data_IF_383935253841
#
_entry.id   IF_383935253841
#
_cell.length_a   1.000
_cell.length_b   1.000
_cell.length_c   1.000
_cell.angle_alpha   90.00
_cell.angle_beta   90.00
_cell.angle_gamma   90.00
#
_symmetry.space_group_name_H-M   'P 1'
#
loop_
_entity.id
_entity.type
_entity.pdbx_description
1 polymer ?
#
# COMPACT_ATOMS: atom_id res chain seq x y z
N UNK A 1 -13.76 -26.73 -32.07
CA UNK A 1 -14.44 -25.19 -31.90
C UNK A 1 -14.51 -25.48 -30.03
N UNK A 2 -13.77 -25.68 -29.55
CA UNK A 2 -14.03 -26.09 -27.97
C UNK A 2 -13.30 -24.49 -27.25
N UNK A 3 -12.69 -23.70 -27.69
CA UNK A 3 -11.96 -22.53 -27.18
C UNK A 3 -12.67 -21.32 -26.84
N UNK A 4 -14.20 -21.00 -27.55
CA UNK A 4 -14.79 -19.91 -27.13
C UNK A 4 -15.67 -19.27 -25.90
N UNK A 5 -15.65 -20.31 -24.75
CA UNK A 5 -15.89 -19.25 -23.42
C UNK A 5 -15.05 -19.95 -22.41
N UNK A 6 -13.82 -19.58 -22.45
CA UNK A 6 -13.26 -19.12 -21.32
C UNK A 6 -13.70 -17.66 -20.11
N UNK A 7 -13.60 -18.03 -19.36
CA UNK A 7 -14.13 -16.98 -18.46
C UNK A 7 -13.28 -16.40 -17.78
N UNK A 8 -13.51 -14.86 -18.69
CA UNK A 8 -12.11 -13.64 -18.42
C UNK A 8 -11.79 -13.32 -17.28
N UNK A 9 -13.00 -13.79 -16.02
CA UNK A 9 -13.16 -13.23 -15.07
C UNK A 9 -13.20 -14.29 -14.00
N UNK A 10 -12.22 -14.15 -12.73
CA UNK A 10 -12.53 -15.25 -11.78
C UNK A 10 -13.78 -15.26 -11.01
N UNK A 11 -13.84 -16.45 -11.03
CA UNK A 11 -15.35 -16.94 -9.80
C UNK A 11 -15.03 -16.93 -8.51
N UNK A 12 -13.64 -16.31 -7.85
CA UNK A 12 -13.41 -16.69 -6.65
C UNK A 12 -12.76 -15.35 -6.45
N UNK A 13 -12.23 -15.08 -5.14
CA UNK A 13 -11.47 -13.85 -4.60
C UNK A 13 -10.31 -15.37 -3.95
N UNK A 14 -9.38 -14.19 -4.03
CA UNK A 14 -8.21 -14.94 -3.11
C UNK A 14 -7.91 -14.08 -1.90
N UNK A 15 -8.07 -14.27 -0.24
CA UNK A 15 -7.62 -13.59 0.63
C UNK A 15 -6.09 -14.22 0.90
N UNK A 16 -5.29 -12.98 0.88
CA UNK A 16 -3.64 -13.58 1.35
C UNK A 16 -3.40 -12.28 2.27
N UNK A 17 -2.42 -13.08 3.42
CA UNK A 17 -2.02 -11.92 4.20
C UNK A 17 -0.03 -12.17 4.11
N UNK A 18 0.23 -11.39 3.49
CA UNK A 18 1.85 -11.41 3.36
C UNK A 18 2.54 -10.26 4.68
N UNK A 19 3.65 -11.24 5.45
CA UNK A 19 4.08 -10.51 6.62
C UNK A 19 5.74 -10.17 5.81
N UNK A 20 6.03 -8.67 5.80
CA UNK A 20 7.49 -8.45 5.67
C UNK A 20 8.51 -8.24 6.57
N UNK A 21 8.97 -9.39 6.76
CA UNK A 21 10.02 -9.03 8.16
C UNK A 21 11.53 -7.32 7.64
N UNK A 22 11.67 -6.55 8.23
CA UNK A 22 12.56 -5.78 7.84
C UNK A 22 14.07 -6.71 8.02
N UNK A 23 15.41 -6.88 8.17
CA UNK A 23 16.10 -7.46 8.05
C UNK A 23 17.21 -7.03 9.34
N UNK A 24 16.64 -5.77 9.55
CA UNK A 24 17.13 -5.22 10.85
C UNK A 24 16.42 -5.53 11.99
N UNK A 25 15.35 -5.89 11.70
CA UNK A 25 14.60 -6.26 12.93
C UNK A 25 14.33 -5.12 13.81
N UNK A 26 14.59 -3.33 13.48
CA UNK A 26 15.00 -2.68 13.95
C UNK A 26 13.22 -1.66 14.16
N UNK A 27 12.51 -1.42 14.87
CA UNK A 27 11.79 -0.80 14.78
C UNK A 27 12.10 0.70 14.85
N UNK A 28 11.99 0.82 13.48
CA UNK A 28 12.45 1.96 13.32
C UNK A 28 11.08 3.07 13.28
N UNK A 29 12.19 3.86 14.35
CA UNK A 29 10.61 5.08 15.08
C UNK A 29 10.82 6.32 13.71
N UNK A 30 9.97 5.94 12.42
CA UNK A 30 9.68 6.65 11.55
C UNK A 30 8.72 7.23 12.08
N UNK A 31 8.43 8.70 11.74
CA UNK A 31 7.19 9.12 11.44
C UNK A 31 6.27 8.76 10.43
N UNK A 32 6.81 8.14 9.69
CA UNK A 32 5.93 7.45 8.31
C UNK A 32 6.77 6.18 7.31
N UNK A 33 6.24 5.92 7.16
CA UNK A 33 7.04 4.27 6.07
C UNK A 33 6.50 4.47 4.55
N UNK A 34 6.86 4.67 3.66
CA UNK A 34 6.67 4.87 2.38
C UNK A 34 7.25 3.69 1.84
N UNK A 35 6.11 3.03 0.49
CA UNK A 35 6.82 2.36 -0.21
C UNK A 35 6.10 1.95 -1.31
N UNK A 36 6.91 1.46 -2.70
CA UNK A 36 5.62 1.41 -3.90
C UNK A 36 5.44 -0.12 -3.98
N UNK A 37 4.11 -0.05 -4.02
CA UNK A 37 3.10 -1.59 -4.48
C UNK A 37 3.19 -1.77 -6.09
N UNK A 38 3.43 -2.52 -6.32
CA UNK A 38 3.31 -3.32 -7.98
C UNK A 38 2.09 -4.66 -7.72
N UNK A 39 1.65 -4.29 -8.59
CA UNK A 39 0.77 -5.13 -8.83
C UNK A 39 1.32 -6.56 -10.14
N UNK A 40 1.05 -7.56 -10.00
CA UNK A 40 2.69 -8.67 -11.07
C UNK A 40 1.61 -8.57 -12.73
N UNK A 41 1.95 -8.18 -13.78
CA UNK A 41 1.12 -8.11 -14.78
C UNK A 41 1.58 -9.83 -15.40
N UNK A 42 2.18 -10.78 -15.16
CA UNK A 42 2.31 -11.55 -15.82
C UNK A 42 1.38 -13.28 -14.76
N UNK A 43 0.90 -12.46 -13.50
CA UNK A 43 -0.66 -13.39 -13.17
C UNK A 43 -1.88 -13.16 -13.69
N UNK A 44 -2.78 -14.24 -13.51
CA UNK A 44 -3.94 -14.45 -14.21
C UNK A 44 -5.07 -13.53 -13.01
N UNK A 45 -4.66 -12.64 -13.13
CA UNK A 45 -5.47 -11.43 -11.71
C UNK A 45 -5.77 -10.72 -12.39
N UNK A 46 -7.45 -10.42 -12.33
CA UNK A 46 -7.97 -8.87 -12.60
C UNK A 46 -7.66 -7.95 -12.36
N UNK A 47 -7.56 -7.14 -11.13
CA UNK A 47 -6.87 -6.67 -10.04
C UNK A 47 -6.59 -7.21 -8.84
N UNK A 48 -5.68 -6.52 -7.82
CA UNK A 48 -5.51 -6.11 -6.67
C UNK A 48 -6.04 -5.34 -6.10
N UNK A 49 -6.97 -5.33 -4.65
CA UNK A 49 -7.42 -4.89 -3.76
C UNK A 49 -7.02 -5.10 -2.73
N UNK A 50 -6.32 -4.04 -2.10
CA UNK A 50 -5.93 -3.51 -0.32
C UNK A 50 -7.08 -3.00 0.15
N UNK A 51 -7.47 -3.65 1.22
CA UNK A 51 -8.64 -3.19 2.28
C UNK A 51 -7.71 -2.60 3.75
N UNK A 52 -6.52 -3.13 3.94
CA UNK A 52 -5.93 -2.42 5.49
C UNK A 52 -4.74 -2.99 5.31
N UNK A 53 -4.17 -2.58 5.92
CA UNK A 53 -2.73 -2.43 6.31
C UNK A 53 -2.21 -2.93 8.03
N UNK A 54 -1.55 -3.50 8.55
CA UNK A 54 -1.46 -3.91 9.86
C UNK A 54 -0.17 -2.95 10.50
N UNK A 55 -0.20 -2.10 11.47
CA UNK A 55 1.15 -1.81 11.95
C UNK A 55 0.58 -1.84 13.68
N UNK A 56 2.30 -1.69 13.87
CA UNK A 56 2.56 -1.43 15.76
C UNK A 56 3.36 -0.75 16.30
N UNK A 57 3.63 0.18 17.25
CA UNK A 57 4.28 0.64 17.99
C UNK A 57 3.66 1.32 19.10
N UNK A 58 4.43 2.50 18.92
CA UNK A 58 3.72 3.39 20.17
C UNK A 58 2.58 4.49 19.36
N UNK A 59 1.60 3.90 18.85
CA UNK A 59 0.76 4.68 17.53
C UNK A 59 -0.05 5.94 18.42
N UNK A 60 -0.08 6.77 17.62
CA UNK A 60 -1.24 7.85 17.68
C UNK A 60 -2.10 8.41 16.53
N UNK A 61 -1.94 9.62 16.58
CA UNK A 61 -2.87 9.80 15.09
C UNK A 61 -1.87 9.39 14.12
N UNK A 62 -3.03 8.47 13.32
CA UNK A 62 -2.33 7.64 11.87
C UNK A 62 -3.22 8.09 10.62
N UNK A 63 -2.62 8.42 9.46
CA UNK A 63 -2.71 8.64 8.42
C UNK A 63 -2.30 7.52 6.97
N UNK A 64 -3.22 7.31 6.60
CA UNK A 64 -2.68 6.73 4.98
C UNK A 64 -2.84 7.43 3.92
N UNK A 65 -1.54 7.68 2.76
CA UNK A 65 -2.08 8.16 1.68
C UNK A 65 -1.73 7.38 0.32
N UNK A 66 -2.35 7.56 -0.69
CA UNK A 66 -1.62 6.54 -1.56
C UNK A 66 -1.53 7.61 -3.06
N UNK A 67 -0.80 7.42 -4.07
CA UNK A 67 -0.78 8.46 -5.36
C UNK A 67 -1.67 7.90 -6.26
N UNK A 68 -2.72 9.01 -6.47
CA UNK A 68 -3.75 9.38 -7.25
C UNK A 68 -3.20 8.40 -8.70
N UNK A 69 -2.14 8.89 -9.17
CA UNK A 69 -2.08 8.50 -10.42
C UNK A 69 -0.92 7.39 -10.10
N UNK A 70 -1.20 6.42 -11.47
CA UNK A 70 0.05 5.37 -11.35
C UNK A 70 1.06 6.00 -12.04
N UNK A 71 2.37 5.56 -11.19
CA UNK A 71 3.70 5.89 -11.38
C UNK A 71 4.41 4.79 -12.23
N UNK A 72 5.15 5.80 -13.38
CA UNK A 72 5.47 5.14 -14.51
C UNK A 72 6.27 3.77 -13.49
N UNK A 73 6.94 2.77 -14.56
CA UNK A 73 7.83 1.84 -13.93
C UNK A 73 8.98 1.83 -15.11
N UNK A 74 9.67 2.91 -14.41
CA UNK A 74 11.14 3.07 -15.24
C UNK A 74 11.61 1.11 -14.95
N UNK A 75 12.28 0.34 -15.91
CA UNK A 75 12.67 -0.92 -16.26
C UNK A 75 14.05 -1.01 -14.82
N UNK A 76 13.60 -2.07 -14.39
CA UNK A 76 15.13 -2.71 -13.44
C UNK A 76 15.60 -2.05 -12.23
N UNK A 77 15.51 -0.50 -12.27
CA UNK A 77 16.12 0.22 -10.83
C UNK A 77 14.93 1.09 -10.54
N UNK A 78 14.12 0.91 -9.12
CA UNK A 78 13.44 2.17 -8.79
C UNK A 78 14.49 2.96 -8.58
N UNK A 79 14.40 3.68 -9.84
CA UNK A 79 14.76 5.29 -9.47
C UNK A 79 14.40 5.84 -8.48
N UNK A 80 15.13 6.49 -7.53
CA UNK A 80 15.02 7.36 -6.41
C UNK A 80 14.64 8.48 -6.49
N UNK A 81 15.00 9.14 -7.72
CA UNK A 81 14.10 10.26 -8.08
C UNK A 81 12.93 10.43 -8.60
N UNK A 82 12.29 9.72 -9.20
CA UNK A 82 10.89 9.53 -9.78
C UNK A 82 10.08 9.40 -7.67
N UNK A 83 10.43 8.96 -7.25
CA UNK A 83 9.96 8.81 -5.45
C UNK A 83 10.24 9.92 -4.59
N UNK A 84 11.16 10.46 -5.48
CA UNK A 84 11.74 11.96 -4.54
C UNK A 84 10.80 13.26 -5.47
N UNK A 85 10.03 13.20 -6.50
CA UNK A 85 9.69 14.08 -6.92
C UNK A 85 8.13 14.08 -6.34
N UNK A 86 7.71 12.38 -6.37
CA UNK A 86 6.32 12.10 -5.62
C UNK A 86 6.32 12.54 -4.33
N UNK A 87 7.44 12.16 -3.33
CA UNK A 87 7.39 13.00 -2.11
C UNK A 87 7.17 14.16 -1.79
N UNK A 88 7.32 15.22 -2.62
CA UNK A 88 7.63 16.63 -2.89
C UNK A 88 6.18 17.53 -2.99
N UNK A 89 5.40 16.81 -3.93
CA UNK A 89 4.33 17.03 -4.65
C UNK A 89 3.06 16.26 -3.55
N UNK A 90 2.40 17.23 -2.66
CA UNK A 90 1.16 17.00 -2.29
C UNK A 90 -0.28 16.53 -3.35
N UNK A 91 -0.01 17.47 -4.06
CA UNK A 91 -1.26 16.77 -5.25
C UNK A 91 -1.23 15.66 -5.86
N UNK A 92 -0.12 14.60 -5.85
CA UNK A 92 -0.02 13.77 -6.44
C UNK A 92 -1.00 12.66 -5.23
N UNK A 93 -1.20 13.00 -3.89
CA UNK A 93 -1.47 11.67 -2.76
C UNK A 93 -3.09 12.21 -2.48
N UNK A 94 -3.90 11.05 -2.40
CA UNK A 94 -4.89 10.79 -1.58
C UNK A 94 -4.94 10.34 -0.56
N UNK A 95 -5.32 10.63 0.68
CA UNK A 95 -5.80 10.39 1.60
C UNK A 95 -6.68 9.37 2.09
N UNK A 96 -6.45 8.27 2.13
CA UNK A 96 -7.64 6.95 2.54
C UNK A 96 -7.95 6.52 3.73
N UNK A 97 -7.16 7.44 4.72
CA UNK A 97 -7.54 6.81 6.07
C UNK A 97 -7.40 8.05 6.96
N UNK A 98 -7.67 7.99 8.32
CA UNK A 98 -7.52 9.10 9.12
C UNK A 98 -7.79 8.67 10.36
N UNK A 99 -7.28 8.03 11.43
CA UNK A 99 -7.61 7.96 12.33
C UNK A 99 -6.67 7.38 13.99
N UNK A 100 -7.08 8.13 14.85
CA UNK A 100 -6.41 8.24 16.25
C UNK A 100 -6.20 6.37 16.77
N UNK A 101 -5.20 5.97 17.30
CA UNK A 101 -5.32 4.54 18.09
C UNK A 101 -4.51 4.78 18.97
N UNK A 102 -4.72 3.84 19.76
CA UNK A 102 -4.04 3.65 21.25
C UNK A 102 -2.43 2.47 20.76
N UNK A 103 -1.39 3.13 21.58
CA UNK A 103 -0.24 2.45 21.43
C UNK A 103 -0.28 0.16 21.92
N UNK A 104 0.30 0.17 20.69
CA UNK A 104 -0.05 -1.46 20.38
C UNK A 104 1.51 -1.85 20.52
N UNK A 105 2.27 -2.04 21.26
CA UNK A 105 3.48 -2.36 21.33
C UNK A 105 4.17 -4.16 20.40
N UNK A 106 2.67 -4.57 20.90
CA UNK A 106 3.00 -6.31 21.18
C UNK A 106 2.01 -7.19 20.01
N UNK A 107 1.15 -6.32 19.48
CA UNK A 107 0.03 -6.87 18.69
C UNK A 107 -0.45 -5.64 17.38
N UNK A 108 -0.68 -6.37 16.57
CA UNK A 108 -0.49 -5.36 15.26
C UNK A 108 -1.92 -5.08 15.61
N UNK A 109 -1.97 -3.01 15.16
CA UNK A 109 -3.05 -2.85 15.06
C UNK A 109 -3.72 -2.75 13.16
N UNK A 110 -4.67 -3.17 12.77
CA UNK A 110 -5.45 -2.95 11.41
C UNK A 110 -6.06 -1.64 11.38
N UNK A 111 -5.13 -0.77 10.42
CA UNK A 111 -5.98 0.16 9.87
C UNK A 111 -6.93 -0.13 8.98
N UNK A 112 -8.01 -0.37 8.99
CA UNK A 112 -8.98 -0.52 8.07
C UNK A 112 -9.89 0.63 7.28
N UNK A 113 -9.79 0.53 5.51
CA UNK A 113 -9.70 1.32 4.89
C UNK A 113 -11.04 0.28 3.45
N UNK A 114 -11.40 -0.57 4.01
CA UNK A 114 -12.45 -1.26 3.31
C UNK A 114 -13.33 -0.58 2.19
N UNK A 115 -14.09 0.76 2.93
CA UNK A 115 -14.89 1.47 2.68
C UNK A 115 -14.27 1.95 1.61
N UNK A 116 -12.76 2.36 1.13
CA UNK A 116 -11.81 3.27 0.28
C UNK A 116 -10.80 2.56 -0.10
N UNK A 117 -10.92 1.61 -0.67
CA UNK A 117 -9.80 0.20 -0.89
C UNK A 117 -8.69 0.88 -1.86
N UNK A 118 -7.64 0.16 -2.50
CA UNK A 118 -7.16 0.44 -3.12
C UNK A 118 -6.93 -0.50 -4.08
N UNK A 119 -7.32 -0.04 -5.13
CA UNK A 119 -7.86 -0.86 -6.26
C UNK A 119 -6.44 -0.77 -7.43
N UNK A 120 -5.67 -2.02 -7.92
CA UNK A 120 -4.85 -1.78 -9.30
C UNK A 120 -5.13 -2.76 -9.95
N UNK A 121 -4.82 -2.74 -11.19
CA UNK A 121 -5.18 -3.21 -12.32
C UNK A 121 -3.37 -3.90 -12.62
N UNK A 122 -3.75 -5.11 -12.88
CA UNK A 122 -1.87 -6.00 -13.44
C UNK A 122 -1.27 -4.86 -14.35
N UNK A 123 -0.01 -5.04 -13.46
CA UNK A 123 0.71 -3.64 -14.00
C UNK A 123 1.15 -2.20 -13.66
N UNK A 124 0.31 -1.93 -12.80
CA UNK A 124 -0.23 -0.80 -12.51
C UNK A 124 1.05 -0.77 -11.09
N UNK A 125 1.76 0.40 -10.87
CA UNK A 125 2.72 0.61 -9.43
C UNK A 125 1.77 2.43 -9.06
N UNK A 126 1.57 1.71 -6.96
CA UNK A 126 0.86 2.90 -6.74
C UNK A 126 2.43 3.08 -5.37
N UNK A 127 2.03 4.11 -4.87
CA UNK A 127 2.84 4.13 -3.45
C UNK A 127 2.10 4.03 -2.53
N UNK A 128 2.09 3.67 -1.11
CA UNK A 128 1.61 3.54 -0.24
C UNK A 128 2.66 4.75 1.00
N UNK A 129 2.10 5.21 1.64
CA UNK A 129 2.86 6.14 3.00
C UNK A 129 1.79 6.11 4.26
N UNK A 130 2.21 5.73 4.87
CA UNK A 130 1.73 5.57 6.36
C UNK A 130 2.23 6.59 7.23
N UNK A 131 1.47 7.97 7.83
CA UNK A 131 2.40 8.35 8.82
C UNK A 131 1.78 8.70 9.93
N UNK A 132 2.14 8.87 11.06
CA UNK A 132 2.13 9.61 12.42
C UNK A 132 1.98 11.10 11.98
N UNK A 133 0.65 11.49 12.37
CA UNK A 133 0.39 13.07 12.42
C UNK A 133 0.19 13.87 13.78
N UNK A 134 1.33 12.54 14.83
CA UNK A 134 1.44 13.94 15.65
C UNK A 134 2.51 15.00 15.60
N UNK A 135 1.74 15.76 17.03
CA UNK A 135 2.51 17.44 16.80
C UNK A 135 4.27 16.91 17.48
N UNK A 136 5.28 17.19 16.32
CA UNK A 136 6.70 16.83 16.66
C UNK A 136 7.00 15.28 16.29
N UNK A 137 6.12 14.88 15.43
CA UNK A 137 6.91 13.67 14.88
C UNK A 137 7.28 14.34 13.22
#
# INVERSE_FOLDING_TARGET
MAALNRPSVSSYEIHENVRVDTQDNEDHTFCGIMFPIQAKADLPVSQLVIRSVAVRGHLGPLTVWVTKEDVPMEQENYCVSSLQSIRSDESMWAKIYEKNHNPSRRTYQTLDFSDNPIIMKPGQMKVLYIHSSAPND
#
